data_IF_681848307575
#
_entry.id   IF_681848307575
#
_cell.length_a   1.000
_cell.length_b   1.000
_cell.length_c   1.000
_cell.angle_alpha   90.00
_cell.angle_beta   90.00
_cell.angle_gamma   90.00
#
_symmetry.space_group_name_H-M   'P 1'
#
loop_
_entity.id
_entity.type
_entity.pdbx_description
1 polymer ?
#
# COMPACT_ATOMS: atom_id res chain seq x y z
N UNK A 1 6.71 -22.85 4.09
CA UNK A 1 6.24 -20.67 4.81
C UNK A 1 7.17 -20.91 5.88
N UNK A 2 8.15 -19.81 5.97
CA UNK A 2 8.49 -19.45 7.77
C UNK A 2 7.86 -18.51 8.04
N UNK A 3 7.62 -18.74 8.93
CA UNK A 3 7.04 -18.05 9.96
C UNK A 3 8.07 -17.23 11.32
N UNK A 4 8.70 -16.19 10.84
CA UNK A 4 9.64 -15.52 11.67
C UNK A 4 9.07 -14.44 12.08
N UNK A 5 9.05 -13.94 13.50
CA UNK A 5 8.54 -12.30 14.16
C UNK A 5 7.58 -12.30 13.69
N UNK A 6 6.27 -13.36 13.87
CA UNK A 6 5.04 -13.31 13.69
C UNK A 6 4.33 -12.63 12.20
N UNK A 7 5.92 -12.60 10.97
CA UNK A 7 5.52 -12.86 9.84
C UNK A 7 5.83 -13.89 8.62
N UNK A 8 4.65 -13.78 7.76
CA UNK A 8 3.86 -14.66 6.99
C UNK A 8 5.01 -14.11 5.75
N UNK A 9 6.10 -14.55 4.77
CA UNK A 9 6.37 -14.75 3.48
C UNK A 9 5.06 -15.37 2.18
N UNK A 10 4.63 -14.01 1.42
CA UNK A 10 3.59 -14.71 1.00
C UNK A 10 4.04 -14.44 -0.61
N UNK A 11 5.77 -13.96 -1.02
CA UNK A 11 5.48 -14.04 -2.37
C UNK A 11 7.19 -12.87 -1.99
N UNK A 12 7.83 -12.85 -3.32
CA UNK A 12 9.31 -11.95 -3.70
C UNK A 12 8.52 -10.73 -4.62
N UNK A 13 9.09 -9.52 -4.33
CA UNK A 13 9.69 -8.95 -5.35
C UNK A 13 10.93 -8.92 -5.87
N UNK A 14 11.19 -9.01 -6.77
CA UNK A 14 12.70 -9.47 -7.26
C UNK A 14 13.31 -10.25 -6.18
N UNK A 15 14.08 -9.70 -5.48
CA UNK A 15 14.59 -10.49 -4.47
C UNK A 15 14.11 -9.73 -3.15
N UNK A 16 13.41 -9.23 -2.79
CA UNK A 16 13.28 -8.85 -1.91
C UNK A 16 11.53 -9.73 -1.13
N UNK A 17 12.17 -10.13 -0.07
CA UNK A 17 10.23 -10.66 0.23
C UNK A 17 8.99 -9.50 0.90
N UNK A 18 8.28 -10.28 0.37
CA UNK A 18 6.72 -9.80 0.32
C UNK A 18 5.94 -10.42 1.63
N UNK A 19 6.25 -9.79 2.95
CA UNK A 19 5.41 -10.55 4.26
C UNK A 19 4.23 -9.44 4.67
N UNK A 20 3.50 -10.72 5.26
CA UNK A 20 2.00 -10.47 6.16
C UNK A 20 2.02 -10.70 7.78
N UNK A 21 2.47 -9.87 7.84
CA UNK A 21 2.30 -9.70 9.76
C UNK A 21 1.15 -10.22 10.41
N UNK A 22 0.68 -11.47 11.07
CA UNK A 22 -0.61 -11.60 11.69
C UNK A 22 -1.40 -10.70 12.28
N UNK A 23 -0.71 -9.50 13.02
CA UNK A 23 -1.82 -8.55 13.44
C UNK A 23 -2.52 -7.37 12.50
N UNK A 24 -2.07 -7.92 10.74
CA UNK A 24 -2.96 -7.23 10.02
C UNK A 24 -4.08 -7.27 9.51
N UNK A 25 -5.12 -8.90 9.87
CA UNK A 25 -6.54 -8.77 10.46
C UNK A 25 -7.35 -7.77 11.66
N UNK A 26 -6.11 -7.76 12.53
CA UNK A 26 -6.52 -6.30 13.52
C UNK A 26 -6.75 -5.30 12.59
N UNK A 27 -5.92 -5.03 12.25
CA UNK A 27 -5.79 -3.38 12.03
C UNK A 27 -6.89 -3.60 10.68
N UNK A 28 -7.40 -4.56 10.20
CA UNK A 28 -8.22 -4.48 8.99
C UNK A 28 -9.70 -4.44 10.20
N UNK A 29 -9.80 -4.92 11.46
CA UNK A 29 -10.93 -4.88 11.92
C UNK A 29 -11.44 -4.02 12.81
N UNK A 30 -10.05 -3.12 13.14
CA UNK A 30 -10.53 -1.65 14.05
C UNK A 30 -10.42 -0.42 12.76
N UNK A 31 -10.42 -0.81 11.16
CA UNK A 31 -10.44 0.08 10.34
C UNK A 31 -12.29 0.09 9.99
N UNK A 32 -12.49 -1.25 9.63
CA UNK A 32 -13.54 -1.31 9.49
C UNK A 32 -14.58 -1.31 10.80
N UNK A 33 -14.45 -0.33 11.89
CA UNK A 33 -15.24 0.02 13.26
C UNK A 33 -15.60 -1.23 13.67
N UNK A 34 -14.96 -2.42 13.47
CA UNK A 34 -15.01 -3.75 14.86
C UNK A 34 -15.85 -4.80 13.89
N UNK A 35 -16.28 -4.23 12.59
CA UNK A 35 -17.32 -5.33 12.39
C UNK A 35 -16.25 -6.53 11.57
N UNK A 36 -17.06 -7.41 11.31
CA UNK A 36 -16.58 -8.33 10.11
C UNK A 36 -16.73 -8.17 8.50
N UNK A 37 -15.64 -7.52 7.67
CA UNK A 37 -16.20 -7.18 6.59
C UNK A 37 -15.26 -7.86 5.78
N UNK A 38 -14.78 -9.47 5.67
CA UNK A 38 -14.05 -10.12 4.75
C UNK A 38 -13.41 -9.58 3.57
N UNK A 39 -14.37 -9.16 2.75
CA UNK A 39 -14.00 -8.12 1.48
C UNK A 39 -13.33 -6.75 1.88
N UNK A 40 -14.08 -6.06 2.53
CA UNK A 40 -13.10 -4.43 3.11
C UNK A 40 -11.92 -5.30 3.61
N UNK A 41 -11.62 -5.99 4.24
CA UNK A 41 -10.54 -6.52 4.89
C UNK A 41 -9.19 -6.72 3.44
N UNK A 42 -9.91 -7.85 2.69
CA UNK A 42 -9.36 -7.94 1.89
C UNK A 42 -8.69 -6.81 0.68
N UNK A 43 -10.14 -5.81 0.76
CA UNK A 43 -9.27 -4.67 -0.05
C UNK A 43 -8.25 -3.71 0.78
N UNK A 44 -8.37 -3.57 2.49
CA UNK A 44 -7.46 -3.14 2.68
C UNK A 44 -5.74 -3.70 2.55
N UNK A 45 -6.19 -5.24 2.49
CA UNK A 45 -4.91 -5.98 2.74
C UNK A 45 -4.26 -5.06 0.59
N UNK A 46 -5.00 -5.55 0.29
CA UNK A 46 -4.73 -5.17 -1.47
C UNK A 46 -4.09 -4.04 -1.81
N UNK A 47 -4.76 -2.51 -1.34
CA UNK A 47 -4.39 -1.19 -1.30
C UNK A 47 -3.38 -0.83 -0.60
N UNK A 48 -2.97 -1.60 1.02
CA UNK A 48 -1.28 -1.72 1.48
C UNK A 48 -0.77 -2.01 0.73
N UNK A 49 -0.59 -3.61 0.23
CA UNK A 49 0.59 -3.89 -0.78
C UNK A 49 0.64 -3.77 -2.09
N UNK A 50 -0.33 -3.17 -2.87
CA UNK A 50 -0.28 -1.99 -4.10
C UNK A 50 0.84 -0.73 -4.18
N UNK A 51 0.26 -0.26 -2.59
CA UNK A 51 0.75 1.34 -2.34
C UNK A 51 2.64 0.90 -2.11
N UNK A 52 2.62 -0.03 -1.21
CA UNK A 52 4.32 -0.44 -0.87
C UNK A 52 5.11 -1.13 -2.11
N UNK A 53 4.58 -1.75 -2.59
CA UNK A 53 4.46 -2.28 -4.14
C UNK A 53 4.95 -1.37 -4.97
N UNK A 54 4.43 0.11 -5.06
CA UNK A 54 4.17 1.26 -6.12
C UNK A 54 5.86 1.69 -5.45
N UNK A 55 6.32 1.90 -3.87
CA UNK A 55 7.39 2.55 -3.38
C UNK A 55 8.26 1.50 -4.05
N UNK A 56 8.49 0.27 -3.94
CA UNK A 56 9.16 -0.71 -4.28
C UNK A 56 9.70 -0.61 -5.76
N UNK A 57 8.63 -0.18 -6.74
CA UNK A 57 8.57 -0.03 -8.25
C UNK A 57 9.53 0.44 -8.20
N UNK A 58 9.03 2.19 -7.80
CA UNK A 58 10.14 3.29 -8.48
C UNK A 58 11.64 3.61 -7.30
N UNK A 59 11.58 2.89 -6.18
CA UNK A 59 12.88 2.96 -5.88
C UNK A 59 13.84 2.06 -6.51
N UNK A 60 13.43 0.43 -7.20
CA UNK A 60 13.98 -0.22 -8.23
C UNK A 60 14.51 0.97 -9.13
N UNK A 61 13.67 1.59 -9.67
CA UNK A 61 13.98 2.41 -11.26
C UNK A 61 14.89 3.69 -10.61
N UNK A 62 14.87 3.83 -9.68
CA UNK A 62 15.96 4.87 -8.85
C UNK A 62 17.54 4.61 -8.70
N UNK A 63 17.57 3.36 -8.82
CA UNK A 63 18.70 2.63 -8.68
C UNK A 63 18.74 1.88 -7.44
N UNK A 64 17.89 1.83 -6.24
CA UNK A 64 17.84 1.63 -5.34
C UNK A 64 17.42 -0.27 -4.96
N UNK A 65 17.52 -0.52 -4.12
CA UNK A 65 17.64 -2.15 -3.54
C UNK A 65 16.54 -1.99 -2.67
N UNK A 66 15.83 -3.15 -2.91
CA UNK A 66 14.56 -3.12 -1.66
C UNK A 66 15.17 -4.56 -1.17
N UNK A 67 14.89 -4.40 0.27
CA UNK A 67 14.95 -5.51 0.97
C UNK A 67 13.72 -6.22 1.96
N UNK A 68 12.91 -5.30 2.02
CA UNK A 68 11.65 -6.31 2.63
C UNK A 68 10.46 -5.10 1.78
N UNK A 69 9.31 -5.82 1.97
CA UNK A 69 7.76 -5.48 1.72
C UNK A 69 7.45 -6.19 2.60
N UNK A 70 6.29 -5.20 3.84
CA UNK A 70 6.11 -5.67 4.75
C UNK A 70 4.40 -5.23 5.10
N UNK A 71 3.43 -5.68 5.19
CA UNK A 71 2.54 -5.17 5.70
C UNK A 71 1.85 -5.92 7.18
N UNK A 72 1.28 -4.74 7.76
CA UNK A 72 0.91 -5.18 9.49
C UNK A 72 -0.26 -4.46 9.69
N UNK A 73 -0.38 -4.10 11.04
CA UNK A 73 -1.96 -3.24 11.54
C UNK A 73 -1.78 -2.12 11.51
N UNK A 74 -0.56 -0.93 11.25
CA UNK A 74 -0.82 -0.40 10.85
C UNK A 74 -0.78 0.74 9.74
N UNK A 75 -0.32 -0.46 8.72
CA UNK A 75 -0.23 -0.10 7.22
C UNK A 75 0.79 -0.62 6.80
N UNK A 76 1.84 -0.39 6.21
CA UNK A 76 3.17 -0.99 5.31
C UNK A 76 4.16 -0.30 5.68
N UNK A 77 5.42 -1.28 5.22
CA UNK A 77 6.57 -0.87 5.06
C UNK A 77 7.45 -1.15 3.82
N UNK A 78 7.90 -0.42 3.02
CA UNK A 78 8.89 -0.78 2.05
C UNK A 78 10.53 -0.26 2.67
N UNK A 79 10.99 -1.43 3.28
CA UNK A 79 12.30 -1.15 3.23
C UNK A 79 13.22 -1.34 1.60
N UNK A 80 14.63 -0.15 2.04
CA UNK A 80 15.31 0.01 0.45
C UNK A 80 16.31 1.12 1.02
N UNK A 81 17.71 0.70 0.27
CA UNK A 81 18.73 1.74 0.56
C UNK A 81 19.31 2.20 -0.87
N UNK A 82 20.10 3.07 -1.02
CA UNK A 82 20.35 3.34 -2.43
C UNK A 82 21.08 4.71 -1.80
N UNK A 83 22.24 5.11 -2.77
CA UNK A 83 23.03 6.51 -3.19
C UNK A 83 21.79 7.81 -3.90
N UNK A 84 20.81 8.05 -3.45
CA UNK A 84 20.03 8.85 -4.40
C UNK A 84 20.15 10.03 -4.00
N UNK A 85 19.68 10.86 -4.90
CA UNK A 85 19.61 12.37 -4.38
C UNK A 85 18.00 12.35 -3.91
N UNK A 86 17.70 13.96 -3.26
CA UNK A 86 16.17 14.16 -2.60
C UNK A 86 15.36 14.17 -3.69
N UNK A 87 15.44 14.29 -4.88
CA UNK A 87 14.55 14.40 -5.54
C UNK A 87 14.02 12.71 -6.10
N UNK A 88 15.25 11.86 -6.45
CA UNK A 88 14.52 10.53 -6.62
C UNK A 88 13.86 10.30 -5.18
N UNK A 89 14.23 10.70 -4.07
CA UNK A 89 13.64 9.93 -2.45
C UNK A 89 12.27 10.26 -2.65
N UNK A 90 11.95 11.60 -3.26
CA UNK A 90 10.80 12.46 -3.50
C UNK A 90 9.64 11.40 -4.55
N UNK A 91 10.64 10.87 -5.68
CA UNK A 91 9.83 10.30 -6.61
C UNK A 91 9.38 9.15 -5.94
N UNK A 92 9.97 8.51 -5.09
CA UNK A 92 9.96 6.94 -4.26
C UNK A 92 8.43 7.57 -3.42
N UNK A 93 8.60 8.26 -2.56
CA UNK A 93 7.39 8.49 -2.17
C UNK A 93 6.25 8.93 -2.49
N UNK A 94 6.31 9.09 -4.10
CA UNK A 94 5.31 9.19 -4.80
C UNK A 94 4.74 8.00 -5.44
N UNK A 95 5.62 6.76 -5.15
CA UNK A 95 5.51 5.54 -5.78
C UNK A 95 4.26 4.97 -5.01
N UNK A 96 3.72 4.77 -4.01
CA UNK A 96 2.31 4.30 -3.30
C UNK A 96 1.17 5.10 -3.61
N UNK A 97 0.88 6.87 -3.93
CA UNK A 97 0.17 6.97 -4.25
C UNK A 97 -0.01 6.58 -5.81
N UNK A 98 0.63 6.98 -6.54
CA UNK A 98 0.69 6.84 -7.89
C UNK A 98 -0.10 5.65 -8.22
N UNK A 99 0.78 3.87 -7.97
CA UNK A 99 0.08 3.00 -7.40
C UNK A 99 -1.40 2.64 -7.38
N UNK A 100 -2.16 3.03 -6.23
CA UNK A 100 -3.19 3.50 -5.86
C UNK A 100 -4.19 4.24 -6.54
N UNK A 101 -3.85 5.65 -7.33
CA UNK A 101 -4.28 5.90 -8.03
C UNK A 101 -4.89 5.45 -9.30
N UNK A 102 -3.81 4.47 -9.47
CA UNK A 102 -4.09 3.05 -10.81
C UNK A 102 -4.55 1.97 -10.48
N UNK A 103 -4.97 1.77 -9.63
CA UNK A 103 -6.38 1.26 -8.88
C UNK A 103 -7.41 1.80 -9.15
N UNK A 104 -7.71 3.11 -8.48
CA UNK A 104 -8.87 4.17 -8.40
C UNK A 104 -9.47 4.21 -9.93
N UNK A 105 -8.83 4.81 -11.32
CA UNK A 105 -8.26 5.12 -12.23
C UNK A 105 -9.37 3.70 -12.84
N UNK A 106 -9.11 2.68 -12.97
CA UNK A 106 -9.06 1.42 -13.71
C UNK A 106 -10.37 0.53 -13.09
N UNK A 107 -10.91 1.45 -11.74
CA UNK A 107 -12.15 0.99 -10.94
C UNK A 107 -13.34 0.77 -11.72
N UNK A 108 -13.83 1.45 -12.61
CA UNK A 108 -14.65 1.73 -13.62
C UNK A 108 -14.41 0.15 -14.61
N UNK A 109 -13.64 -0.26 -14.90
CA UNK A 109 -13.18 -1.53 -16.00
C UNK A 109 -13.38 -3.04 -15.37
N UNK A 110 -13.03 -2.87 -13.30
CA UNK A 110 -12.98 -4.32 -13.26
C UNK A 110 -14.35 -4.36 -11.82
N UNK A 111 -14.68 -3.38 -11.53
CA UNK A 111 -16.29 -3.26 -10.64
C UNK A 111 -17.14 -3.84 -11.07
N UNK A 112 -17.75 -3.78 -12.52
CA UNK A 112 -18.49 -4.54 -12.93
C UNK A 112 -18.05 -6.16 -12.86
N UNK A 113 -17.07 -6.77 -12.59
CA UNK A 113 -17.08 -8.31 -12.54
C UNK A 113 -17.39 -8.29 -11.21
N UNK A 114 -17.54 -7.69 -9.93
CA UNK A 114 -17.77 -7.76 -8.90
C UNK A 114 -19.18 -7.96 -8.72
N UNK A 115 -19.71 -8.68 -7.48
CA UNK A 115 -20.84 -8.41 -7.09
C UNK A 115 -21.20 -7.31 -6.26
N UNK A 116 -22.35 -6.38 -6.55
CA UNK A 116 -22.69 -4.80 -6.15
C UNK A 116 -23.07 -4.91 -4.53
N UNK A 117 -23.19 -6.30 -3.71
CA UNK A 117 -23.48 -6.68 -2.40
C UNK A 117 -22.25 -7.74 -1.62
N UNK A 118 -22.46 -7.64 -0.51
CA UNK A 118 -21.69 -8.44 0.27
C UNK A 118 -19.77 -8.56 0.22
N UNK A 119 -19.32 -9.49 0.54
CA UNK A 119 -17.71 -9.32 -0.59
C UNK A 119 -17.50 -8.47 -0.96
N UNK A 120 -18.28 -8.43 -2.79
CA UNK A 120 -18.20 -7.75 -3.51
C UNK A 120 -18.23 -6.32 -3.65
N UNK A 121 -19.41 -6.50 -3.15
CA UNK A 121 -19.56 -4.33 -2.94
C UNK A 121 -18.53 -4.05 -1.65
N UNK A 122 -18.54 -5.40 -0.49
CA UNK A 122 -17.18 -4.61 0.04
C UNK A 122 -15.98 -3.87 -0.47
N UNK A 123 -15.30 -5.29 -1.17
CA UNK A 123 -14.31 -5.35 -1.32
C UNK A 123 -14.39 -3.90 -2.58
N UNK A 124 -14.85 -3.46 -3.29
CA UNK A 124 -15.11 -2.37 -4.71
C UNK A 124 -15.01 -1.24 -3.58
N UNK A 125 -15.84 -1.25 -2.59
CA UNK A 125 -15.77 -0.06 -1.93
C UNK A 125 -14.77 0.51 -1.23
N UNK A 126 -13.95 -0.31 -0.63
CA UNK A 126 -12.61 -0.15 -0.57
C UNK A 126 -11.54 -0.29 -1.54
N UNK A 127 -11.61 -0.64 -2.30
CA UNK A 127 -10.64 -0.35 -3.57
C UNK A 127 -10.70 0.87 -4.08
N UNK A 128 -12.09 1.45 -4.15
CA UNK A 128 -12.79 2.83 -4.35
C UNK A 128 -12.43 3.84 -3.74
N UNK A 129 -13.32 4.21 -2.38
CA UNK A 129 -13.93 5.28 -1.55
C UNK A 129 -12.94 4.98 -0.43
N UNK A 130 -12.39 3.54 -0.21
CA UNK A 130 -11.69 3.59 1.50
C UNK A 130 -10.05 4.56 0.61
N UNK A 131 -9.78 3.51 -0.62
CA UNK A 131 -8.50 4.19 -1.53
C UNK A 131 -8.06 6.00 -1.67
N UNK A 132 -9.41 6.74 -2.31
CA UNK A 132 -9.33 7.36 -2.40
C UNK A 132 -9.37 8.26 -0.98
N UNK A 133 -9.84 7.96 -0.12
CA UNK A 133 -9.22 8.84 1.59
C UNK A 133 -7.98 8.41 1.42
N UNK A 134 -7.35 7.39 1.78
CA UNK A 134 -6.21 6.69 1.65
C UNK A 134 -5.26 7.57 1.23
N UNK A 135 -5.62 7.64 -0.43
CA UNK A 135 -4.24 8.21 -1.09
C UNK A 135 -4.42 10.15 -0.49
N UNK A 136 -5.45 10.32 0.33
CA UNK A 136 -5.83 12.07 0.52
C UNK A 136 -5.10 11.90 1.76
N UNK A 137 -4.76 10.64 2.83
CA UNK A 137 -4.12 10.96 3.92
C UNK A 137 -2.53 10.52 3.73
N UNK A 138 -2.09 10.10 2.72
CA UNK A 138 -1.10 9.60 2.47
C UNK A 138 -0.22 11.00 1.77
N UNK A 139 -1.29 11.71 0.92
CA UNK A 139 -0.58 12.85 0.31
C UNK A 139 -0.49 14.37 1.32
N UNK A 140 -0.73 13.78 2.88
CA UNK A 140 -0.42 14.99 3.92
C UNK A 140 0.77 15.61 3.96
N UNK A 141 1.22 16.69 4.23
CA UNK A 141 2.61 16.71 4.12
C UNK A 141 3.27 16.97 5.47
N UNK A 142 3.10 15.85 6.71
CA UNK A 142 3.55 15.51 8.10
C UNK A 142 3.79 13.84 8.17
N UNK A 143 4.90 13.59 8.48
CA UNK A 143 5.27 12.38 9.05
C UNK A 143 3.98 11.96 10.17
N UNK A 144 3.68 10.81 9.59
CA UNK A 144 4.40 9.63 8.95
C UNK A 144 3.83 9.08 7.43
N UNK A 145 2.72 10.48 7.38
CA UNK A 145 2.13 10.09 5.60
C UNK A 145 3.60 10.41 4.51
N UNK A 146 3.17 9.81 3.38
CA UNK A 146 4.09 9.96 1.85
C UNK A 146 4.70 11.14 1.79
N UNK A 147 3.46 12.19 1.98
CA UNK A 147 3.72 13.80 1.70
C UNK A 147 4.80 14.25 1.85
N UNK A 148 4.99 14.23 3.44
CA UNK A 148 6.52 14.60 3.46
C UNK A 148 7.60 14.99 3.34
N UNK A 149 7.57 13.80 2.57
CA UNK A 149 8.84 13.65 1.28
C UNK A 149 8.47 13.79 -0.03
N UNK A 150 7.28 13.05 -0.69
CA UNK A 150 6.60 13.27 -1.77
C UNK A 150 6.78 14.29 -2.36
N UNK A 151 6.03 15.71 -1.79
CA UNK A 151 6.27 16.91 -1.91
C UNK A 151 7.13 18.00 -2.27
N UNK A 152 8.55 17.36 -1.64
CA UNK A 152 9.98 17.77 -1.96
C UNK A 152 10.24 18.03 -3.06
N UNK A 153 9.74 17.05 -4.26
CA UNK A 153 9.67 17.23 -5.34
C UNK A 153 9.68 18.58 -6.29
N UNK A 154 8.66 19.41 -5.37
CA UNK A 154 8.42 20.75 -6.05
C UNK A 154 8.88 22.00 -5.39
N UNK A 155 9.58 21.41 -4.11
CA UNK A 155 9.84 22.55 -3.55
C UNK A 155 11.63 22.93 -4.18
N UNK A 156 11.71 24.22 -4.25
CA UNK A 156 12.96 24.00 -4.81
C UNK A 156 14.27 25.02 -4.27
#
# INVERSE_FOLDING_TARGET
MRVRDGYLVIGHFRRAPIRIHWSMPLGAFVLCGFSFAPGAWLGFLILVLVHELGHALLAGAVGGHVFSIDVHAAGGSCDWTGDVTMKQRAIVAWGGVLAQLAVLLTAPLWSSLLPSGGFGGDLASTLTRTNLALIALNLIPTPPFDGAEAWRLFRR
#
